data_IF_523415031831
#
_entry.id   IF_523415031831
#
_cell.length_a   1.000
_cell.length_b   1.000
_cell.length_c   1.000
_cell.angle_alpha   90.00
_cell.angle_beta   90.00
_cell.angle_gamma   90.00
#
_symmetry.space_group_name_H-M   'P 1'
#
loop_
_entity.id
_entity.type
_entity.pdbx_description
1 polymer ?
#
# COMPACT_ATOMS: atom_id res chain seq x y z
N UNK A 1 -13.58 49.91 6.04
CA UNK A 1 -13.64 48.89 4.84
C UNK A 1 -12.85 48.05 4.02
N UNK A 2 -11.26 48.61 3.68
CA UNK A 2 -10.20 48.74 3.14
C UNK A 2 -9.43 47.34 3.95
N UNK A 3 -9.43 47.53 5.26
CA UNK A 3 -8.25 46.46 5.84
C UNK A 3 -9.01 44.85 6.38
N UNK A 4 -10.47 44.91 6.29
CA UNK A 4 -10.80 44.00 6.37
C UNK A 4 -11.02 43.00 4.94
N UNK A 5 -11.26 43.52 4.02
CA UNK A 5 -10.67 42.94 2.63
C UNK A 5 -9.43 42.60 2.03
N UNK A 6 -8.51 43.21 2.62
CA UNK A 6 -7.41 43.00 2.57
C UNK A 6 -6.58 41.57 3.12
N UNK A 7 -7.54 41.71 4.30
CA UNK A 7 -7.32 40.26 5.23
C UNK A 7 -7.70 39.05 4.86
N UNK A 8 -9.26 39.39 4.40
CA UNK A 8 -10.08 38.30 4.00
C UNK A 8 -9.34 37.50 2.12
N UNK A 9 -8.68 38.45 1.35
CA UNK A 9 -7.67 38.38 0.76
C UNK A 9 -5.90 37.64 1.09
N UNK A 10 -5.67 38.45 2.01
CA UNK A 10 -4.81 37.19 2.72
C UNK A 10 -5.17 35.93 3.28
N UNK A 11 -5.78 35.87 3.96
CA UNK A 11 -6.70 34.97 4.50
C UNK A 11 -6.32 33.86 2.86
N UNK A 12 -7.31 34.24 2.24
CA UNK A 12 -7.52 33.76 1.09
C UNK A 12 -6.22 32.79 -0.09
N UNK A 13 -5.53 33.62 -0.04
CA UNK A 13 -4.33 33.42 -0.84
C UNK A 13 -3.31 32.31 0.36
N UNK A 14 -3.47 32.43 1.48
CA UNK A 14 -2.86 31.65 2.62
C UNK A 14 -3.80 30.35 2.33
N UNK A 15 -4.67 30.16 2.29
CA UNK A 15 -5.43 28.90 2.00
C UNK A 15 -5.92 28.02 0.59
N UNK A 16 -5.25 29.30 -0.35
CA UNK A 16 -5.16 28.81 -1.84
C UNK A 16 -3.49 28.17 -1.51
N UNK A 17 -2.51 28.92 -1.05
CA UNK A 17 -1.20 27.96 -1.19
C UNK A 17 -1.10 27.04 0.16
N UNK A 18 -2.01 27.15 0.82
CA UNK A 18 -1.70 25.55 1.63
C UNK A 18 -2.58 24.34 0.62
N UNK A 19 -3.23 24.98 -0.87
CA UNK A 19 -3.64 23.72 -0.99
C UNK A 19 -2.75 23.39 -2.89
N UNK A 20 -1.32 23.77 -1.55
CA UNK A 20 -0.46 23.03 -2.97
C UNK A 20 -0.39 21.51 -3.69
N UNK A 21 -0.68 21.45 -5.07
CA UNK A 21 -0.58 19.91 -5.62
C UNK A 21 0.19 19.01 -4.74
N UNK A 22 0.34 18.37 -3.56
CA UNK A 22 1.66 17.25 -3.63
C UNK A 22 2.09 16.96 -4.65
N UNK A 23 1.35 16.89 -5.78
CA UNK A 23 2.01 16.21 -7.13
C UNK A 23 3.19 17.11 -7.66
N UNK A 24 3.71 17.94 -6.95
CA UNK A 24 4.49 18.94 -7.67
C UNK A 24 5.51 18.99 -6.81
N UNK A 25 5.82 18.53 -5.85
CA UNK A 25 6.54 18.85 -3.78
C UNK A 25 7.73 18.82 -4.87
N UNK A 26 8.43 19.40 -4.01
CA UNK A 26 10.10 19.73 -4.04
C UNK A 26 10.71 18.93 -2.83
N UNK A 27 11.80 18.15 -2.44
CA UNK A 27 12.14 17.50 -0.96
C UNK A 27 12.94 19.41 -0.72
N UNK A 28 13.12 19.47 0.52
CA UNK A 28 14.04 20.13 1.48
C UNK A 28 15.65 19.61 1.42
N UNK A 29 16.26 20.30 1.31
CA UNK A 29 17.87 19.55 1.30
C UNK A 29 17.94 18.85 2.89
N UNK A 30 17.52 18.94 3.45
CA UNK A 30 17.45 17.68 4.98
C UNK A 30 17.01 16.68 4.39
N UNK A 31 15.47 16.32 3.65
CA UNK A 31 14.68 15.45 3.16
C UNK A 31 15.69 15.03 2.09
N UNK A 32 17.00 15.28 1.40
CA UNK A 32 17.41 15.16 0.03
C UNK A 32 17.49 13.57 -0.32
N UNK A 33 18.68 13.24 0.79
CA UNK A 33 19.32 11.67 0.58
C UNK A 33 17.98 10.89 0.91
N UNK A 34 17.42 11.10 1.94
CA UNK A 34 15.93 9.97 1.71
C UNK A 34 15.03 9.84 1.06
N UNK A 35 14.81 11.01 0.49
CA UNK A 35 13.77 10.95 -0.80
C UNK A 35 14.53 10.37 -1.79
N UNK A 36 15.73 10.71 -2.55
CA UNK A 36 16.43 10.09 -3.66
C UNK A 36 16.28 8.60 -3.34
N UNK A 37 16.29 8.20 -2.14
CA UNK A 37 16.60 6.54 -1.98
C UNK A 37 15.42 5.78 -1.89
N UNK A 38 14.12 6.91 -1.15
CA UNK A 38 12.99 6.47 -0.94
C UNK A 38 12.38 6.78 -3.38
N UNK A 39 12.56 7.54 -3.92
CA UNK A 39 12.27 7.33 -5.33
C UNK A 39 12.77 6.23 -6.06
N UNK A 40 14.26 6.05 -5.51
CA UNK A 40 14.21 4.64 -6.56
C UNK A 40 13.85 3.23 -6.02
N UNK A 41 13.27 3.29 -5.07
CA UNK A 41 12.42 2.24 -4.51
C UNK A 41 10.84 2.13 -5.28
N UNK A 42 10.60 3.59 -5.56
CA UNK A 42 9.17 3.25 -5.91
C UNK A 42 9.18 3.44 -8.16
N UNK A 43 10.52 3.71 -8.35
CA UNK A 43 11.24 3.46 -9.86
C UNK A 43 10.78 1.97 -9.80
N UNK A 44 11.32 0.99 -8.84
CA UNK A 44 11.27 -0.55 -8.85
C UNK A 44 9.42 -0.92 -8.68
N UNK A 45 9.25 0.29 -8.04
CA UNK A 45 7.46 -0.67 -7.79
C UNK A 45 6.45 -0.18 -8.62
N UNK A 46 7.00 0.90 -9.57
CA UNK A 46 6.16 0.92 -11.01
C UNK A 46 6.18 -0.42 -12.16
N UNK A 47 7.99 -0.63 -11.84
CA UNK A 47 8.66 -2.30 -12.77
C UNK A 47 7.38 -3.27 -12.34
N UNK A 48 7.51 -3.45 -10.92
CA UNK A 48 6.71 -4.55 -10.53
C UNK A 48 5.64 -4.40 -10.85
N UNK A 49 4.86 -3.20 -10.59
CA UNK A 49 3.31 -3.58 -10.99
C UNK A 49 2.78 -3.62 -12.72
N UNK A 50 3.93 -3.14 -13.22
CA UNK A 50 3.80 -3.63 -14.76
C UNK A 50 4.29 -4.76 -15.24
N UNK A 51 5.02 -5.33 -14.16
CA UNK A 51 5.08 -7.14 -14.72
C UNK A 51 4.03 -8.40 -14.28
N UNK A 52 3.77 -7.65 -13.01
CA UNK A 52 2.64 -8.23 -12.44
C UNK A 52 1.19 -8.22 -13.45
N UNK A 53 1.09 -7.08 -13.91
CA UNK A 53 -0.09 -6.87 -14.75
C UNK A 53 -0.26 -7.93 -16.26
N UNK A 54 1.23 -7.71 -16.55
CA UNK A 54 1.59 -9.21 -17.48
C UNK A 54 1.70 -10.62 -17.04
N UNK A 55 1.72 -10.89 -15.78
CA UNK A 55 1.65 -12.01 -15.29
C UNK A 55 0.61 -12.90 -15.95
N UNK A 56 0.57 -14.02 -17.04
CA UNK A 56 -0.75 -14.74 -17.78
C UNK A 56 -0.30 -15.77 -16.93
N UNK A 57 0.32 -16.62 -16.26
CA UNK A 57 0.73 -17.93 -16.06
C UNK A 57 1.16 -19.01 -16.70
N UNK A 58 1.30 -20.12 -16.46
CA UNK A 58 1.90 -21.03 -17.30
C UNK A 58 1.03 -22.20 -17.15
N UNK A 59 -0.65 -22.02 -16.77
CA UNK A 59 -1.51 -23.11 -16.65
C UNK A 59 -1.65 -24.16 -17.15
N UNK A 60 -1.83 -23.67 -18.79
CA UNK A 60 -2.10 -24.64 -20.10
C UNK A 60 -0.86 -26.07 -20.16
N UNK A 61 0.72 -25.67 -20.01
CA UNK A 61 1.63 -26.16 -20.01
C UNK A 61 2.00 -26.78 -18.97
N UNK A 62 1.68 -26.55 -17.53
CA UNK A 62 1.49 -27.15 -16.22
C UNK A 62 0.71 -28.34 -16.37
N UNK A 63 -1.03 -28.19 -17.19
CA UNK A 63 -1.95 -29.46 -17.45
C UNK A 63 -1.38 -29.92 -18.02
N UNK A 64 -0.81 -29.97 -19.59
CA UNK A 64 -0.28 -30.85 -20.05
C UNK A 64 1.31 -31.60 -19.17
N UNK A 65 1.77 -30.76 -18.65
CA UNK A 65 2.81 -31.80 -17.80
C UNK A 65 2.09 -32.55 -16.94
N UNK A 66 1.19 -32.24 -16.30
CA UNK A 66 0.68 -33.58 -15.43
C UNK A 66 -0.10 -34.75 -16.23
N UNK A 67 -0.63 -34.36 -17.53
CA UNK A 67 -2.04 -34.98 -18.07
C UNK A 67 -0.55 -36.22 -18.88
N UNK A 68 0.47 -35.71 -19.17
CA UNK A 68 1.22 -36.74 -20.16
C UNK A 68 2.69 -36.59 -19.72
N UNK A 69 2.87 -37.52 -18.66
CA UNK A 69 4.74 -37.42 -18.55
C UNK A 69 5.54 -37.57 -19.16
N UNK A 70 4.89 -36.93 -21.10
CA UNK A 70 6.46 -37.26 -21.57
C UNK A 70 7.44 -36.18 -20.90
N UNK A 71 8.73 -36.27 -21.28
CA UNK A 71 9.70 -35.15 -20.86
C UNK A 71 9.47 -33.99 -21.80
N UNK A 72 9.50 -34.19 -23.11
CA UNK A 72 8.81 -32.60 -23.92
C UNK A 72 7.81 -32.05 -22.94
N UNK A 73 6.92 -32.41 -22.76
CA UNK A 73 5.69 -31.96 -21.97
C UNK A 73 6.49 -31.19 -20.34
N UNK A 74 7.25 -32.06 -19.52
CA UNK A 74 7.71 -31.66 -18.78
C UNK A 74 9.13 -30.13 -18.82
N UNK A 75 9.58 -30.85 -20.04
CA UNK A 75 10.24 -29.27 -20.32
C UNK A 75 9.84 -28.11 -20.68
N UNK A 76 8.90 -28.04 -21.63
CA UNK A 76 7.75 -26.96 -21.64
C UNK A 76 7.03 -26.61 -20.63
N UNK A 77 6.53 -27.21 -19.55
CA UNK A 77 6.31 -26.58 -18.20
C UNK A 77 7.18 -26.23 -17.65
N UNK A 78 8.46 -26.84 -17.52
CA UNK A 78 9.37 -25.95 -16.81
C UNK A 78 9.95 -24.62 -17.11
N UNK A 79 10.13 -24.83 -18.61
CA UNK A 79 10.54 -23.10 -19.51
C UNK A 79 9.53 -22.32 -19.68
N UNK A 80 8.35 -22.39 -19.01
CA UNK A 80 7.04 -21.80 -19.46
C UNK A 80 7.42 -21.25 -17.43
N UNK A 81 7.21 -22.31 -16.61
CA UNK A 81 7.39 -21.96 -14.86
C UNK A 81 8.13 -21.19 -14.55
N UNK A 82 9.86 -21.06 -14.97
CA UNK A 82 11.07 -20.93 -14.24
C UNK A 82 11.11 -19.62 -14.17
N UNK A 83 10.72 -18.97 -15.80
CA UNK A 83 10.74 -17.01 -15.60
C UNK A 83 9.46 -16.88 -14.49
N UNK A 84 7.95 -17.22 -14.88
CA UNK A 84 7.44 -16.61 -13.72
C UNK A 84 8.12 -16.88 -12.73
N UNK A 85 8.10 -17.83 -11.98
CA UNK A 85 8.46 -17.85 -10.54
C UNK A 85 10.38 -16.92 -10.24
N UNK A 86 11.02 -16.78 -11.37
CA UNK A 86 11.93 -15.82 -10.91
C UNK A 86 11.15 -14.35 -10.88
N UNK A 87 10.28 -13.61 -11.34
CA UNK A 87 9.47 -12.94 -10.91
C UNK A 87 8.91 -13.11 -10.06
N UNK A 88 8.29 -14.04 -9.41
CA UNK A 88 7.80 -13.86 -8.42
C UNK A 88 8.77 -13.68 -6.38
N UNK A 89 9.93 -14.38 -6.81
CA UNK A 89 11.23 -14.07 -5.98
C UNK A 89 11.07 -12.73 -6.14
N UNK A 90 11.38 -11.74 -7.27
CA UNK A 90 11.54 -10.75 -7.46
C UNK A 90 10.38 -10.03 -6.62
N UNK A 91 9.07 -9.80 -6.80
CA UNK A 91 8.73 -9.10 -6.23
C UNK A 91 8.60 -9.14 -4.44
N UNK A 92 8.66 -10.77 -4.41
CA UNK A 92 9.00 -10.77 -2.64
C UNK A 92 10.39 -10.24 -2.26
N UNK A 93 11.89 -10.37 -2.95
CA UNK A 93 12.70 -9.33 -2.49
C UNK A 93 12.17 -7.73 -2.44
N UNK A 94 11.46 -7.05 -3.23
CA UNK A 94 11.19 -5.81 -3.33
C UNK A 94 10.40 -5.89 -1.87
N UNK A 95 9.46 -6.59 -1.38
CA UNK A 95 8.91 -6.31 -0.38
C UNK A 95 10.16 -6.26 1.03
N UNK A 96 10.91 -7.34 1.10
CA UNK A 96 12.03 -6.94 1.67
C UNK A 96 12.72 -5.44 1.69
N UNK A 97 12.98 -5.06 0.84
CA UNK A 97 13.70 -3.80 0.47
C UNK A 97 12.45 -2.74 1.42
N UNK A 98 11.33 -2.61 0.60
CA UNK A 98 10.21 -2.10 1.46
C UNK A 98 10.11 -2.27 2.85
N UNK A 99 10.27 -3.41 3.55
CA UNK A 99 10.45 -3.17 5.05
C UNK A 99 11.27 -3.17 5.51
N UNK A 100 12.46 -2.66 5.07
CA UNK A 100 14.13 -2.15 5.51
C UNK A 100 13.24 -0.56 5.25
N UNK A 101 12.87 0.24 4.14
CA UNK A 101 13.34 1.15 3.82
C UNK A 101 11.90 1.84 4.87
N UNK A 102 10.46 1.65 5.08
CA UNK A 102 9.51 1.98 5.58
C UNK A 102 9.63 2.92 6.81
N UNK A 103 10.76 2.41 7.64
CA UNK A 103 11.02 2.41 9.43
C UNK A 103 11.43 4.18 9.03
N UNK A 104 12.31 4.12 8.10
CA UNK A 104 13.47 5.16 7.78
C UNK A 104 12.52 6.60 7.56
N UNK A 105 11.55 6.18 6.53
CA UNK A 105 10.26 7.19 6.02
C UNK A 105 9.47 7.51 6.94
N UNK A 106 9.26 6.32 8.16
CA UNK A 106 8.10 7.08 9.51
C UNK A 106 8.83 7.54 10.39
N UNK A 107 10.37 6.89 10.67
CA UNK A 107 10.97 8.03 11.94
C UNK A 107 10.87 9.70 11.28
N UNK A 108 11.05 10.06 9.71
CA UNK A 108 11.12 11.17 9.61
C UNK A 108 9.73 12.11 9.32
N UNK A 109 8.94 11.34 9.23
CA UNK A 109 6.95 11.38 9.28
C UNK A 109 6.23 11.68 10.66
N UNK A 110 7.17 10.94 11.25
CA UNK A 110 6.25 10.90 12.99
C UNK A 110 7.07 11.79 13.59
N UNK A 111 8.00 12.39 13.96
CA UNK A 111 8.53 12.67 14.82
C UNK A 111 8.12 13.90 15.77
N UNK A 112 8.26 13.88 17.26
CA UNK A 112 7.67 14.45 18.34
C UNK A 112 8.26 15.87 17.94
N UNK A 113 9.16 16.61 17.28
CA UNK A 113 9.11 18.17 17.26
C UNK A 113 8.42 18.90 16.07
N UNK A 114 7.27 17.85 15.65
CA UNK A 114 6.16 18.76 14.74
C UNK A 114 5.03 17.75 15.01
N UNK A 115 3.76 18.30 14.82
CA UNK A 115 2.51 18.21 14.72
C UNK A 115 2.59 17.52 13.28
N UNK A 116 1.43 16.26 13.51
CA UNK A 116 1.06 15.59 12.24
C UNK A 116 1.20 16.82 11.00
N UNK A 117 -0.13 17.81 11.00
CA UNK A 117 -0.22 18.93 10.11
C UNK A 117 0.84 19.85 9.84
N UNK A 118 2.05 19.51 10.77
CA UNK A 118 3.36 20.47 10.58
C UNK A 118 3.81 19.55 9.41
N UNK A 119 4.34 18.21 9.79
CA UNK A 119 4.64 17.27 8.21
C UNK A 119 4.44 16.87 7.24
N UNK A 120 2.74 17.23 7.36
CA UNK A 120 2.13 17.25 6.19
C UNK A 120 2.44 18.67 5.47
N UNK A 121 2.54 20.14 6.18
CA UNK A 121 2.62 20.75 5.52
C UNK A 121 4.24 21.64 5.05
N UNK A 122 4.81 20.82 5.51
CA UNK A 122 6.94 21.09 5.21
C UNK A 122 7.07 19.98 4.77
N UNK A 123 6.64 18.67 4.73
CA UNK A 123 7.58 18.02 4.66
C UNK A 123 6.57 17.11 3.33
N UNK A 124 6.21 17.68 2.39
CA UNK A 124 5.08 17.25 1.14
C UNK A 124 5.70 16.04 0.51
N UNK A 125 6.99 16.15 -0.10
CA UNK A 125 7.34 15.08 -1.36
C UNK A 125 7.96 13.89 -0.12
N UNK A 126 8.34 13.70 0.77
CA UNK A 126 8.30 12.74 2.07
C UNK A 126 6.60 12.04 2.27
N UNK A 127 6.07 12.65 2.44
CA UNK A 127 4.26 12.44 2.59
C UNK A 127 3.60 12.10 1.12
N UNK A 128 4.07 12.28 -0.02
CA UNK A 128 3.79 11.89 -1.09
C UNK A 128 4.44 10.36 -1.64
N UNK A 129 5.31 10.05 -1.25
CA UNK A 129 6.14 9.41 -1.52
C UNK A 129 5.73 8.29 -0.72
N UNK A 130 5.30 8.43 0.72
CA UNK A 130 4.50 7.12 1.84
C UNK A 130 3.34 7.21 1.39
N UNK A 131 2.38 8.29 0.48
CA UNK A 131 1.30 7.83 -0.11
C UNK A 131 1.16 6.68 -1.51
N UNK A 132 2.40 6.70 -2.26
CA UNK A 132 2.80 6.11 -3.60
C UNK A 132 3.19 4.81 -3.05
N UNK A 133 4.06 4.40 -1.78
CA UNK A 133 3.86 3.13 -1.26
C UNK A 133 2.68 2.90 -0.99
N UNK A 134 1.99 3.39 -0.12
CA UNK A 134 0.52 2.55 0.18
C UNK A 134 -0.69 2.38 -0.98
N UNK A 135 -0.56 3.08 -2.26
CA UNK A 135 -0.65 3.18 -3.55
C UNK A 135 -0.46 1.79 -4.04
N UNK A 136 0.62 1.59 -4.21
CA UNK A 136 1.24 0.67 -4.59
C UNK A 136 1.00 -0.74 -3.69
N UNK A 137 1.12 -0.87 -2.61
CA UNK A 137 1.02 -1.55 -1.25
C UNK A 137 -0.30 -2.37 -1.88
N UNK A 138 -1.25 -1.21 -2.19
CA UNK A 138 -2.73 -2.18 -2.14
C UNK A 138 -3.21 -2.52 -3.92
N UNK A 139 -2.59 -1.87 -5.03
CA UNK A 139 -2.22 -2.05 -6.01
C UNK A 139 -1.69 -3.81 -6.28
N UNK A 140 -1.20 -3.78 -5.93
CA UNK A 140 -0.10 -5.26 -5.78
C UNK A 140 -1.27 -6.14 -5.39
N UNK A 141 -1.53 -5.72 -3.92
CA UNK A 141 -2.39 -7.01 -3.34
C UNK A 141 -3.91 -7.37 -4.27
N UNK A 142 -3.95 -6.30 -4.90
CA UNK A 142 -5.75 -6.33 -5.81
C UNK A 142 -4.75 -7.02 -7.15
N UNK A 143 -3.80 -7.01 -7.66
CA UNK A 143 -3.73 -7.67 -8.62
C UNK A 143 -3.29 -9.04 -8.78
N UNK A 144 -2.41 -9.07 -7.03
CA UNK A 144 -2.35 -10.75 -6.87
C UNK A 144 -3.86 -11.25 -6.67
N UNK A 145 -4.56 -10.39 -5.96
CA UNK A 145 -5.69 -11.31 -5.73
C UNK A 145 -6.73 -11.89 -6.88
N UNK A 146 -6.32 -11.45 -7.87
CA UNK A 146 -7.19 -11.34 -9.12
C UNK A 146 -6.07 -12.15 -10.25
N UNK A 147 -5.15 -12.80 -9.26
CA UNK A 147 -4.48 -13.94 -10.69
C UNK A 147 -4.02 -14.97 -10.04
N UNK A 148 -5.06 -15.94 -9.72
CA UNK A 148 -4.85 -17.44 -9.32
C UNK A 148 -3.95 -18.45 -10.23
N UNK A 149 -3.01 -17.98 -11.03
CA UNK A 149 -2.04 -18.69 -11.59
C UNK A 149 -0.74 -18.34 -10.64
N UNK A 150 -0.48 -17.45 -10.02
CA UNK A 150 0.59 -17.13 -9.24
C UNK A 150 0.85 -18.38 -8.48
N UNK A 151 -0.14 -18.63 -7.52
CA UNK A 151 -0.13 -19.93 -6.57
C UNK A 151 0.28 -21.02 -7.02
N UNK A 152 -0.38 -21.27 -8.09
CA UNK A 152 -0.50 -22.52 -8.74
C UNK A 152 0.87 -23.02 -9.29
N UNK A 153 1.47 -21.67 -9.80
CA UNK A 153 2.88 -21.94 -10.69
C UNK A 153 3.90 -21.92 -9.83
N UNK A 154 3.51 -21.08 -8.79
CA UNK A 154 4.70 -21.57 -7.92
C UNK A 154 4.60 -22.93 -6.93
N UNK A 155 3.26 -23.54 -6.54
CA UNK A 155 2.87 -24.81 -6.24
C UNK A 155 3.32 -25.77 -7.13
N UNK A 156 3.79 -25.89 -8.39
CA UNK A 156 3.91 -26.44 -8.90
C UNK A 156 5.10 -26.65 -9.37
N UNK A 157 6.08 -25.29 -9.23
CA UNK A 157 7.78 -25.38 -9.40
C UNK A 157 8.42 -25.80 -7.84
N UNK A 158 7.52 -25.83 -7.10
CA UNK A 158 7.91 -26.65 -5.62
C UNK A 158 8.36 -28.13 -5.71
N UNK A 159 7.06 -28.37 -6.18
CA UNK A 159 6.56 -30.13 -6.29
C UNK A 159 7.67 -30.64 -7.41
N UNK A 160 7.41 -30.36 -8.61
CA UNK A 160 8.07 -30.88 -9.46
C UNK A 160 9.64 -29.80 -10.45
N UNK A 161 9.62 -28.78 -10.65
CA UNK A 161 10.56 -28.44 -10.66
C UNK A 161 11.83 -27.80 -9.94
N UNK A 162 11.91 -27.88 -8.73
CA UNK A 162 12.81 -27.55 -7.45
C UNK A 162 13.57 -28.88 -7.27
N UNK A 163 12.93 -29.67 -7.42
CA UNK A 163 13.47 -31.04 -6.96
C UNK A 163 14.21 -31.43 -8.30
N UNK A 164 14.26 -30.81 -9.57
CA UNK A 164 15.32 -31.19 -10.60
C UNK A 164 16.38 -30.42 -10.80
N UNK A 165 16.14 -29.22 -10.27
CA UNK A 165 17.36 -27.98 -10.20
C UNK A 165 18.19 -27.97 -9.53
N UNK A 166 18.33 -28.67 -7.98
CA UNK A 166 19.27 -28.71 -7.04
C UNK A 166 19.79 -27.67 -6.82
N UNK A 167 20.89 -27.06 -7.24
CA UNK A 167 20.94 -25.68 -6.95
C UNK A 167 20.91 -24.52 -8.05
N UNK A 168 20.53 -24.43 -9.11
CA UNK A 168 20.22 -23.86 -9.64
C UNK A 168 18.35 -23.27 -9.75
N UNK A 169 17.71 -23.26 -8.43
CA UNK A 169 16.86 -22.88 -7.94
C UNK A 169 16.85 -21.28 -8.11
N UNK A 170 15.40 -20.73 -8.99
CA UNK A 170 15.74 -19.56 -8.53
C UNK A 170 15.03 -19.03 -6.85
N UNK A 171 14.20 -19.56 -6.16
CA UNK A 171 13.92 -19.35 -4.98
C UNK A 171 14.97 -20.44 -3.95
N UNK A 172 15.60 -21.01 -4.40
CA UNK A 172 16.78 -21.48 -3.69
C UNK A 172 16.31 -21.20 -2.02
N UNK A 173 16.76 -21.03 -0.73
CA UNK A 173 16.86 -21.23 0.24
C UNK A 173 15.56 -20.48 0.87
N UNK A 174 14.91 -19.22 0.21
CA UNK A 174 13.69 -18.32 0.64
C UNK A 174 12.38 -18.93 -0.46
N UNK A 175 12.48 -20.19 -0.64
CA UNK A 175 10.98 -21.15 -0.86
C UNK A 175 10.07 -21.57 -0.21
N UNK A 176 10.15 -21.56 1.32
CA UNK A 176 9.31 -20.92 2.35
C UNK A 176 8.62 -19.75 2.35
N UNK A 177 9.21 -18.66 2.63
CA UNK A 177 9.11 -17.38 2.99
C UNK A 177 8.67 -16.75 1.58
N UNK A 178 8.58 -17.25 0.29
CA UNK A 178 7.91 -17.02 -0.60
C UNK A 178 6.80 -17.53 -0.86
N UNK A 179 6.46 -18.85 -0.22
CA UNK A 179 5.10 -19.53 -0.71
C UNK A 179 4.46 -18.82 0.57
N UNK A 180 4.68 -18.47 1.70
CA UNK A 180 3.94 -17.89 3.20
C UNK A 180 3.61 -16.10 2.53
N UNK A 181 4.41 -15.80 1.95
CA UNK A 181 4.11 -14.47 1.11
C UNK A 181 2.63 -14.43 0.16
N UNK A 182 3.16 -15.84 -0.87
CA UNK A 182 1.83 -15.72 -1.85
C UNK A 182 0.67 -16.47 -1.21
N UNK A 183 0.20 -17.17 0.26
CA UNK A 183 -0.53 -17.72 0.74
C UNK A 183 -1.34 -16.74 1.53
N UNK A 184 -0.94 -15.43 1.49
CA UNK A 184 -1.66 -14.37 2.62
C UNK A 184 -1.86 -13.63 1.36
N UNK A 185 -3.55 -13.35 1.10
CA UNK A 185 -4.16 -12.52 0.41
C UNK A 185 -3.62 -11.24 -0.13
N UNK A 186 -3.32 -10.56 1.14
CA UNK A 186 -2.90 -9.35 0.23
C UNK A 186 -1.32 -9.01 0.88
N UNK A 187 -0.42 -9.71 0.37
CA UNK A 187 0.84 -9.58 1.03
C UNK A 187 1.47 -8.70 1.29
N UNK A 188 1.74 -7.35 0.19
CA UNK A 188 2.34 -6.53 0.79
C UNK A 188 1.92 -5.46 1.74
N UNK A 189 0.66 -5.85 2.04
CA UNK A 189 -0.29 -4.92 2.95
C UNK A 189 0.46 -5.96 4.54
N UNK A 190 0.52 -6.74 4.12
CA UNK A 190 0.69 -7.27 5.69
C UNK A 190 2.48 -6.71 5.91
N UNK A 191 3.22 -7.38 4.84
CA UNK A 191 4.75 -6.56 5.39
C UNK A 191 4.29 -4.94 5.71
N UNK A 192 4.15 -4.45 5.02
CA UNK A 192 3.62 -2.64 5.40
C UNK A 192 3.07 -2.71 7.15
N UNK A 193 1.63 -3.41 7.15
CA UNK A 193 1.44 -2.96 8.44
C UNK A 193 2.19 -3.79 9.84
N UNK A 194 2.77 -5.49 9.85
CA UNK A 194 3.78 -5.76 10.58
C UNK A 194 4.71 -5.12 10.71
N UNK A 195 5.52 -4.29 9.47
CA UNK A 195 6.71 -2.80 9.52
C UNK A 195 6.44 -2.25 10.33
N UNK A 196 5.40 -1.88 9.85
CA UNK A 196 4.92 -0.30 10.81
C UNK A 196 4.43 -0.75 12.10
N UNK A 197 3.80 -1.43 12.65
CA UNK A 197 3.63 -2.51 14.23
C UNK A 197 4.90 -2.43 14.28
N UNK A 198 5.39 -2.83 14.01
CA UNK A 198 7.23 -3.37 14.61
C UNK A 198 8.09 -1.92 14.84
N UNK A 199 7.93 -1.35 14.22
CA UNK A 199 8.01 0.47 13.96
C UNK A 199 8.00 0.85 14.86
N UNK A 200 6.46 1.06 15.22
CA UNK A 200 5.97 2.03 16.90
C UNK A 200 6.59 1.59 17.81
N UNK A 201 7.10 -0.42 18.04
CA UNK A 201 7.56 -1.01 19.16
C UNK A 201 8.71 -1.13 19.40
N UNK A 202 9.60 -0.71 18.61
CA UNK A 202 10.81 -0.54 18.66
C UNK A 202 11.78 0.74 18.68
N UNK A 203 10.52 2.14 18.47
CA UNK A 203 11.13 3.14 18.77
C UNK A 203 10.10 3.82 19.67
N UNK A 204 10.68 4.04 20.47
CA UNK A 204 10.01 4.60 22.13
C UNK A 204 10.52 5.92 21.96
N UNK A 205 11.57 6.32 21.03
CA UNK A 205 11.73 8.08 21.21
C UNK A 205 10.06 8.59 20.57
N UNK A 206 9.46 8.08 19.48
CA UNK A 206 8.16 8.48 18.45
C UNK A 206 7.15 8.04 19.50
N UNK A 207 6.00 8.94 19.91
CA UNK A 207 4.59 8.56 20.46
C UNK A 207 4.28 7.88 19.90
N UNK A 208 3.67 7.23 20.23
CA UNK A 208 2.81 6.22 19.56
C UNK A 208 1.50 6.90 19.00
N UNK A 209 1.08 7.99 19.50
CA UNK A 209 0.63 9.10 19.34
C UNK A 209 0.81 9.95 18.08
N UNK A 210 1.70 10.53 17.79
CA UNK A 210 2.40 10.88 16.80
C UNK A 210 2.05 10.06 15.52
N UNK A 211 2.23 8.75 15.37
CA UNK A 211 2.51 8.29 14.36
C UNK A 211 0.68 7.42 13.49
N UNK A 212 -0.01 7.16 15.20
CA UNK A 212 -1.38 7.12 15.05
C UNK A 212 -2.22 8.34 14.23
N UNK A 213 -1.99 9.67 14.87
CA UNK A 213 -2.49 11.11 15.03
C UNK A 213 -1.88 11.52 13.37
N UNK A 214 -0.66 11.28 12.52
CA UNK A 214 -0.38 11.32 11.60
C UNK A 214 -1.09 10.56 10.16
N UNK A 215 -1.11 9.24 10.82
CA UNK A 215 -1.86 8.25 9.86
C UNK A 215 -3.55 9.29 9.57
N UNK A 216 -3.94 9.42 10.80
CA UNK A 216 -5.95 9.65 11.44
C UNK A 216 -5.50 10.98 10.21
N UNK A 217 -5.09 12.33 10.08
CA UNK A 217 -4.59 13.39 9.53
C UNK A 217 -4.19 13.12 8.08
N UNK A 218 -3.65 12.58 7.43
CA UNK A 218 -3.53 12.14 5.78
C UNK A 218 -4.74 11.07 5.82
N UNK A 219 -5.32 10.18 6.67
CA UNK A 219 -7.01 10.11 6.14
C UNK A 219 -7.78 11.07 6.25
N UNK A 220 -7.69 11.74 6.85
CA UNK A 220 -8.93 12.61 6.88
C UNK A 220 -8.73 13.72 5.52
N UNK A 221 -7.29 14.00 5.15
CA UNK A 221 -6.85 15.01 3.89
C UNK A 221 -7.31 14.03 3.33
N UNK A 222 -6.81 12.94 2.72
CA UNK A 222 -7.75 12.44 1.51
C UNK A 222 -9.24 12.01 1.48
N UNK A 223 -9.98 12.21 2.28
CA UNK A 223 -11.51 11.97 2.65
C UNK A 223 -12.04 12.89 2.41
N UNK A 224 -11.29 14.42 2.82
CA UNK A 224 -11.85 15.75 2.19
C UNK A 224 -11.40 15.62 0.55
N UNK A 225 -10.10 15.47 0.15
CA UNK A 225 -10.34 15.37 -0.95
C UNK A 225 -11.68 14.99 -1.97
N UNK A 226 -11.94 13.96 -1.23
CA UNK A 226 -12.85 12.59 -2.24
C UNK A 226 -14.23 13.22 -1.87
N UNK A 227 -14.59 14.36 -0.71
CA UNK A 227 -15.64 14.69 -0.42
C UNK A 227 -16.26 15.94 -1.05
N UNK A 228 -15.02 16.84 -1.30
CA UNK A 228 -15.31 18.15 -1.55
C UNK A 228 -15.33 18.21 -2.96
N UNK A 229 -16.54 18.79 -4.31
CA UNK A 229 -16.63 18.91 -5.51
C UNK A 229 -15.71 19.75 -5.71
N UNK A 230 -14.88 20.96 -5.64
CA UNK A 230 -14.37 21.71 -5.64
C UNK A 230 -12.97 21.14 -5.77
N UNK A 231 -12.57 20.44 -5.21
CA UNK A 231 -11.20 19.39 -5.19
C UNK A 231 -11.27 18.49 -6.30
N UNK A 232 -12.18 17.65 -6.35
CA UNK A 232 -12.59 16.45 -7.52
C UNK A 232 -12.36 17.20 -8.82
N UNK A 233 -12.62 18.51 -9.22
CA UNK A 233 -12.93 18.89 -10.33
C UNK A 233 -11.14 19.81 -10.55
N UNK A 234 -10.76 19.27 -9.86
CA UNK A 234 -9.03 19.99 -9.80
C UNK A 234 -8.19 18.83 -9.99
N UNK A 235 -8.89 17.47 -9.92
CA UNK A 235 -8.40 16.38 -10.17
C UNK A 235 -8.19 16.26 -12.06
N UNK A 236 -6.85 16.25 -12.83
CA UNK A 236 -6.84 15.95 -13.74
C UNK A 236 -7.02 14.50 -14.59
N UNK A 237 -6.80 13.69 -13.66
CA UNK A 237 -6.61 12.16 -14.03
C UNK A 237 -7.38 11.37 -13.12
N UNK A 238 -8.52 10.52 -13.59
CA UNK A 238 -8.91 9.50 -12.67
C UNK A 238 -8.17 8.78 -12.05
N UNK A 239 -6.71 8.50 -12.41
CA UNK A 239 -6.02 8.01 -11.58
C UNK A 239 -5.88 8.68 -10.10
N UNK A 240 -5.74 9.63 -10.43
CA UNK A 240 -5.25 10.32 -8.92
C UNK A 240 -6.42 10.33 -7.93
N UNK A 241 -7.87 10.27 -8.70
CA UNK A 241 -8.69 9.75 -7.81
C UNK A 241 -8.82 8.71 -7.14
N UNK A 242 -8.67 7.38 -7.98
CA UNK A 242 -8.15 6.71 -7.63
C UNK A 242 -6.83 6.01 -6.40
N UNK A 243 -5.99 6.82 -7.07
CA UNK A 243 -4.78 6.92 -5.77
C UNK A 243 -5.41 7.28 -4.43
N UNK A 244 -5.97 8.24 -4.28
CA UNK A 244 -6.53 9.21 -3.50
C UNK A 244 -7.27 7.85 -2.05
N UNK A 245 -7.97 7.53 -3.06
CA UNK A 245 -9.13 6.37 -2.79
C UNK A 245 -8.24 5.06 -1.85
N UNK A 246 -7.55 4.68 -2.81
CA UNK A 246 -6.25 3.42 -2.06
C UNK A 246 -5.58 3.82 -0.85
N UNK A 247 -4.73 5.49 -0.88
CA UNK A 247 -4.10 5.71 -0.12
C UNK A 247 -5.17 5.77 1.37
N UNK A 248 -5.71 6.15 1.17
CA UNK A 248 -7.46 6.86 2.30
C UNK A 248 -7.41 5.14 2.88
N UNK A 249 -7.73 4.22 2.08
CA UNK A 249 -8.53 2.87 2.42
C UNK A 249 -6.81 2.13 3.84
N UNK A 250 -5.73 2.45 2.62
CA UNK A 250 -4.40 1.86 3.24
C UNK A 250 -4.33 2.54 4.74
N UNK A 251 -4.25 3.57 5.10
CA UNK A 251 -4.24 4.14 6.29
C UNK A 251 -4.87 4.03 7.36
N UNK A 252 -6.69 4.05 6.71
CA UNK A 252 -7.43 3.52 7.89
C UNK A 252 -6.93 1.66 8.22
N UNK A 253 -5.98 1.32 7.67
CA UNK A 253 -6.19 0.06 7.97
C UNK A 253 -4.61 -0.04 8.90
N UNK A 254 -3.86 0.24 8.17
CA UNK A 254 -2.43 1.10 8.80
C UNK A 254 -2.61 1.48 10.32
N UNK A 255 -3.58 2.20 10.54
CA UNK A 255 -3.89 2.68 11.72
C UNK A 255 -4.73 1.73 12.26
N UNK A 256 -5.87 1.45 12.45
CA UNK A 256 -6.24 -0.30 12.82
C UNK A 256 -5.75 -1.27 13.46
N UNK A 257 -4.27 -1.37 13.05
CA UNK A 257 -3.33 -2.15 13.27
C UNK A 257 -1.83 -2.23 14.24
N UNK A 258 -1.93 -0.18 14.02
CA UNK A 258 -1.02 0.20 14.75
C UNK A 258 -1.82 0.93 16.52
N UNK A 259 -2.92 0.88 16.49
CA UNK A 259 -3.35 1.76 17.36
C UNK A 259 -4.04 0.44 18.52
N UNK A 260 -3.89 0.74 20.07
CA UNK A 260 -4.22 -0.68 20.73
C UNK A 260 -5.35 -1.01 20.73
N UNK A 261 -6.30 0.11 20.49
CA UNK A 261 -7.92 -0.35 20.35
C UNK A 261 -8.87 0.00 18.74
N UNK A 262 -7.54 -0.09 17.87
CA UNK A 262 -8.34 0.08 16.38
C UNK A 262 -8.49 1.23 15.81
N UNK A 263 -9.41 1.49 14.45
CA UNK A 263 -9.88 2.65 14.32
C UNK A 263 -11.26 2.78 14.26
N UNK A 264 -11.75 1.39 15.27
CA UNK A 264 -13.21 1.65 14.97
C UNK A 264 -13.96 1.97 16.02
N UNK A 265 -13.30 2.62 17.32
CA UNK A 265 -13.23 2.90 18.24
C UNK A 265 -13.53 4.24 18.16
N UNK A 266 -14.39 5.00 18.97
CA UNK A 266 -14.90 6.39 18.90
C UNK A 266 -14.02 7.36 19.17
N UNK A 267 -13.01 7.50 19.85
CA UNK A 267 -11.75 7.81 20.20
C UNK A 267 -10.42 7.88 18.84
N UNK A 268 -10.95 7.22 17.77
CA UNK A 268 -10.26 7.09 16.68
C UNK A 268 -9.98 8.25 16.20
N UNK A 269 -9.04 8.48 15.47
CA UNK A 269 -8.59 9.95 14.66
C UNK A 269 -9.10 9.68 13.44
N UNK A 270 -9.21 8.73 13.18
CA UNK A 270 -9.72 8.14 11.47
C UNK A 270 -11.39 7.87 11.52
N UNK A 271 -12.29 9.04 10.83
CA UNK A 271 -13.62 8.46 10.31
C UNK A 271 -13.94 7.48 9.47
N UNK A 272 -13.77 6.12 10.12
CA UNK A 272 -13.98 4.87 9.28
C UNK A 272 -15.15 5.29 8.64
N UNK A 273 -15.88 5.44 9.45
CA UNK A 273 -17.72 5.71 8.79
C UNK A 273 -17.57 6.45 7.77
N UNK A 274 -17.06 7.74 7.65
CA UNK A 274 -16.62 8.99 6.27
C UNK A 274 -16.27 8.19 5.54
N UNK A 275 -15.55 7.48 5.77
CA UNK A 275 -14.12 6.63 4.26
C UNK A 275 -15.03 5.83 3.78
N UNK A 276 -15.97 4.67 4.88
CA UNK A 276 -16.53 3.78 3.88
C UNK A 276 -17.92 4.76 3.09
N UNK A 277 -18.53 5.54 3.43
CA UNK A 277 -19.48 6.45 3.09
C UNK A 277 -18.89 6.52 1.49
N UNK A 278 -17.58 7.17 1.56
CA UNK A 278 -16.85 7.57 0.17
C UNK A 278 -16.85 6.80 -1.23
N UNK A 279 -16.59 5.64 -0.13
CA UNK A 279 -15.98 4.13 -1.41
C UNK A 279 -17.54 3.55 -1.62
N UNK A 280 -18.69 3.70 -0.77
CA UNK A 280 -20.27 3.42 -1.33
C UNK A 280 -20.60 4.19 -2.66
N UNK A 281 -19.90 5.75 -2.53
CA UNK A 281 -20.57 6.68 -3.66
C UNK A 281 -19.39 6.25 -4.57
N UNK A 282 -18.97 5.72 -4.76
CA UNK A 282 -17.87 5.23 -5.88
C UNK A 282 -18.60 3.87 -7.12
N UNK A 283 -18.24 3.89 -8.23
CA UNK A 283 -18.44 2.69 -8.81
C UNK A 283 -18.00 1.77 -8.43
N UNK A 284 -18.69 0.37 -8.17
CA UNK A 284 -17.84 -0.65 -7.50
C UNK A 284 -17.03 -1.08 -8.27
N UNK A 285 -16.92 -0.87 -9.52
CA UNK A 285 -15.63 -1.67 -9.80
C UNK A 285 -14.13 -0.71 -9.23
N UNK A 286 -14.06 0.41 -9.01
CA UNK A 286 -12.89 1.03 -8.29
C UNK A 286 -13.64 1.35 -6.67
N UNK A 287 -14.08 0.75 -6.03
CA UNK A 287 -14.40 0.74 -4.46
C UNK A 287 -14.61 -0.80 -3.92
N UNK A 288 -15.03 -1.97 -4.58
CA UNK A 288 -15.35 -3.19 -3.79
C UNK A 288 -14.04 -4.12 -3.58
N UNK A 289 -12.98 -3.30 -4.24
CA UNK A 289 -11.62 -4.41 -3.92
C UNK A 289 -11.19 -3.49 -2.32
N UNK A 290 -11.64 -2.33 -2.31
CA UNK A 290 -10.81 -1.80 -1.05
C UNK A 290 -12.06 -1.71 -0.70
N UNK A 291 -13.12 -2.24 -0.34
CA UNK A 291 -14.50 -2.30 0.47
C UNK A 291 -14.04 -3.37 1.28
N UNK A 292 -13.65 -4.31 0.07
CA UNK A 292 -12.93 -6.12 0.65
C UNK A 292 -12.04 -6.07 1.16
N UNK A 293 -10.41 -4.89 1.11
CA UNK A 293 -9.41 -4.85 2.11
C UNK A 293 -9.69 -4.29 3.75
N UNK A 294 -10.84 -3.51 3.67
CA UNK A 294 -11.35 -3.31 4.97
C UNK A 294 -11.81 -4.40 5.66
N UNK A 295 -12.93 -4.70 4.75
CA UNK A 295 -13.32 -6.31 5.69
C UNK A 295 -12.98 -7.50 6.26
N UNK A 296 -11.28 -7.40 5.26
CA UNK A 296 -10.55 -8.96 5.51
C UNK A 296 -9.19 -8.71 5.86
N UNK A 297 -8.75 -7.11 5.94
CA UNK A 297 -7.71 -6.97 6.55
C UNK A 297 -6.66 -6.26 7.79
N UNK A 298 -8.29 -4.88 8.39
CA UNK A 298 -8.06 -4.82 9.46
C UNK A 298 -8.52 -5.89 10.28
N UNK A 299 -7.57 -5.29 12.06
CA UNK A 299 -7.19 -6.04 13.06
C UNK A 299 -8.62 -6.17 14.10
N UNK A 300 -9.42 -4.84 13.83
CA UNK A 300 -10.44 -4.91 14.85
C UNK A 300 -11.91 -4.66 14.47
N UNK A 301 -12.18 -5.34 13.31
CA UNK A 301 -13.88 -4.81 12.49
C UNK A 301 -14.42 -5.75 13.63
N UNK A 302 -13.78 -6.82 13.72
CA UNK A 302 -14.40 -7.99 14.10
C UNK A 302 -14.78 -7.74 15.54
N UNK A 303 -14.33 -6.95 16.63
CA UNK A 303 -14.33 -7.27 17.86
C UNK A 303 -15.70 -6.86 18.13
N UNK A 304 -16.14 -7.17 19.66
CA UNK A 304 -17.32 -7.20 20.39
C UNK A 304 -17.90 -5.50 20.45
N UNK A 305 -16.74 -5.13 20.56
CA UNK A 305 -16.73 -3.50 21.42
C UNK A 305 -16.93 -2.70 19.50
N UNK A 306 -16.76 -3.62 18.61
CA UNK A 306 -17.04 -2.24 17.27
C UNK A 306 -18.01 -2.41 16.78
N UNK A 307 -18.41 -0.90 16.62
CA UNK A 307 -20.13 -0.82 15.84
C UNK A 307 -20.52 -1.30 15.12
N UNK A 308 -21.62 -2.19 15.00
CA UNK A 308 -22.49 -2.76 14.25
C UNK A 308 -22.55 -2.56 12.83
N UNK A 309 -21.96 -0.90 12.37
CA UNK A 309 -22.28 0.01 11.64
C UNK A 309 -20.94 -0.19 11.01
N UNK A 310 -20.24 -0.58 11.20
CA UNK A 310 -18.93 -1.21 10.48
C UNK A 310 -19.10 -2.06 9.70
N UNK A 311 -20.05 -3.16 10.15
CA UNK A 311 -20.38 -4.31 9.58
C UNK A 311 -21.05 -4.29 8.23
N UNK A 312 -21.64 -3.22 7.87
CA UNK A 312 -22.55 -3.29 7.03
C UNK A 312 -22.09 -2.30 5.83
#
# INVERSE_FOLDING_TARGET
>A
MNYEHQNKEKRIKIKKKKEKNIVDAVPSEAERELHENIADILRESRLIIQELQQYKGAAKEIKEAISDANEECQRRAREAVVPLVTKLEQFYMFSQKLKETLPTLLMELCRPEMSPCQHLETQQALVKQFAEILEFTLKFDELKMTTPAIQNDLSYYRRTVMRQLDTQSPIGHESHAISLFYAIPTPMLKVVSDTTTKFVNEHNEIPLENTTETFGTMAKVCQRMLENPDLIARFQREETHLFILRVMVALVILYDHVHPDGAFVRASNVDVKGCVKVLKDQPASSSENLLNALRYTTKHLNDNNTPRIANR
#
